data_IF_001280826626
#
_entry.id   IF_001280826626
#
_cell.length_a   1.000
_cell.length_b   1.000
_cell.length_c   1.000
_cell.angle_alpha   90.00
_cell.angle_beta   90.00
_cell.angle_gamma   90.00
#
_symmetry.space_group_name_H-M   'P 1'
#
loop_
_entity.id
_entity.type
_entity.pdbx_description
1 polymer ?
#
# COMPACT_ATOMS: atom_id res chain seq x y z
N UNK A 1 -36.64 1.11 -79.20
CA UNK A 1 -37.70 -0.14 -79.22
C UNK A 1 -38.09 -1.05 -78.10
N UNK A 2 -39.26 -0.63 -77.95
CA UNK A 2 -40.38 -1.90 -77.60
C UNK A 2 -40.52 -1.94 -75.97
N UNK A 3 -41.21 -1.20 -75.22
CA UNK A 3 -42.53 -1.23 -75.01
C UNK A 3 -43.50 -2.25 -74.43
N UNK A 4 -43.80 -2.07 -73.54
CA UNK A 4 -45.60 -2.51 -73.30
C UNK A 4 -45.33 -2.84 -71.38
N UNK A 5 -45.77 -2.26 -70.69
CA UNK A 5 -47.23 -2.10 -70.59
C UNK A 5 -48.12 -2.74 -69.40
N UNK A 6 -48.54 -2.09 -68.16
CA UNK A 6 -49.66 -1.82 -67.38
C UNK A 6 -49.95 -3.84 -66.85
N UNK A 7 -50.48 -3.46 -65.26
CA UNK A 7 -51.18 -3.74 -64.89
C UNK A 7 -51.53 -3.62 -63.32
N UNK A 8 -52.46 -2.47 -62.89
CA UNK A 8 -52.95 -1.69 -61.60
C UNK A 8 -53.78 -2.93 -61.32
N UNK A 9 -53.89 -3.49 -60.00
CA UNK A 9 -54.80 -4.09 -58.88
C UNK A 9 -54.74 -3.30 -57.51
N UNK A 10 -55.51 -2.95 -57.23
CA UNK A 10 -56.07 -2.29 -55.93
C UNK A 10 -56.63 -3.00 -55.22
N UNK A 11 -55.93 -3.73 -54.10
CA UNK A 11 -57.11 -4.53 -52.72
C UNK A 11 -56.67 -3.55 -51.56
N UNK A 12 -57.79 -3.05 -51.29
CA UNK A 12 -57.94 -2.70 -49.91
C UNK A 12 -57.54 -3.80 -48.87
N UNK A 13 -57.21 -3.75 -48.03
CA UNK A 13 -57.02 -4.42 -46.67
C UNK A 13 -56.45 -3.58 -45.70
N UNK A 14 -58.18 -3.16 -44.97
CA UNK A 14 -57.91 -2.84 -43.77
C UNK A 14 -56.96 -3.26 -42.47
N UNK A 15 -56.15 -2.85 -42.24
CA UNK A 15 -55.30 -3.54 -41.06
C UNK A 15 -55.74 -2.81 -40.01
N UNK A 16 -56.42 -3.17 -39.32
CA UNK A 16 -56.69 -2.92 -37.81
C UNK A 16 -55.68 -2.67 -36.88
N UNK A 17 -55.09 -1.75 -36.34
CA UNK A 17 -53.76 -1.31 -35.70
C UNK A 17 -54.06 -1.72 -34.09
N UNK A 18 -54.10 -2.87 -33.76
CA UNK A 18 -54.05 -3.16 -32.13
C UNK A 18 -53.11 -2.44 -31.49
N UNK A 19 -52.97 -1.10 -31.19
CA UNK A 19 -52.33 -0.38 -30.06
C UNK A 19 -52.29 -1.29 -28.49
N UNK A 20 -51.33 -2.11 -28.63
CA UNK A 20 -50.92 -2.92 -27.26
C UNK A 20 -50.43 -1.77 -26.71
N UNK A 21 -51.06 -0.88 -25.61
CA UNK A 21 -50.79 0.13 -24.83
C UNK A 21 -49.79 -0.85 -23.46
N UNK A 22 -48.31 -0.95 -23.48
CA UNK A 22 -47.79 -1.45 -22.71
C UNK A 22 -47.53 -0.75 -21.65
N UNK A 23 -48.21 -1.11 -20.55
CA UNK A 23 -48.31 -0.58 -19.41
C UNK A 23 -46.98 -0.04 -18.64
N UNK A 24 -46.79 0.69 -17.81
CA UNK A 24 -45.30 0.91 -17.47
C UNK A 24 -45.35 -0.28 -16.34
N UNK A 25 -44.78 -1.62 -16.47
CA UNK A 25 -44.40 -2.69 -15.78
C UNK A 25 -43.48 -1.86 -14.58
N UNK A 26 -43.75 -1.26 -13.49
CA UNK A 26 -42.96 -1.30 -12.16
C UNK A 26 -42.42 -2.32 -11.43
N UNK A 27 -41.09 -2.39 -12.01
CA UNK A 27 -40.32 -2.85 -12.25
C UNK A 27 -39.95 -2.86 -10.18
N UNK A 28 -40.82 -3.85 -9.90
CA UNK A 28 -40.79 -4.51 -8.22
C UNK A 28 -38.99 -4.16 -7.55
N UNK A 29 -38.66 -2.88 -7.20
CA UNK A 29 -37.42 -3.19 -6.38
C UNK A 29 -37.35 -4.03 -5.27
N UNK A 30 -36.51 -5.85 -5.75
CA UNK A 30 -36.71 -6.65 -4.91
C UNK A 30 -35.25 -6.14 -3.63
N UNK A 31 -36.17 -6.11 -2.68
CA UNK A 31 -35.65 -5.83 -1.51
C UNK A 31 -34.17 -6.50 -1.53
N UNK A 32 -32.91 -5.99 -1.09
CA UNK A 32 -31.54 -6.93 -1.41
C UNK A 32 -31.74 -7.84 -0.27
N UNK A 33 -31.29 -9.25 -0.34
CA UNK A 33 -31.23 -10.09 0.51
C UNK A 33 -29.79 -10.38 0.77
N UNK A 34 -29.46 -11.02 2.26
CA UNK A 34 -28.12 -11.69 2.10
C UNK A 34 -28.24 -12.81 2.75
N UNK A 35 -27.80 -13.60 1.84
CA UNK A 35 -27.83 -15.46 2.22
C UNK A 35 -26.71 -16.08 3.26
N UNK A 36 -27.37 -16.16 4.62
CA UNK A 36 -26.37 -16.83 5.45
C UNK A 36 -26.44 -18.92 4.46
N UNK A 37 -24.97 -18.95 4.71
CA UNK A 37 -25.29 -20.86 4.82
C UNK A 37 -25.03 -20.97 6.05
N UNK A 38 -25.68 -22.05 6.08
CA UNK A 38 -26.19 -22.63 7.55
C UNK A 38 -25.41 -23.77 7.97
N UNK A 39 -24.81 -23.76 9.06
CA UNK A 39 -23.58 -24.36 9.35
C UNK A 39 -24.26 -25.54 10.38
N UNK A 40 -23.57 -27.50 10.70
CA UNK A 40 -24.08 -27.97 11.42
C UNK A 40 -24.09 -27.28 12.91
N UNK A 41 -25.63 -27.39 13.30
CA UNK A 41 -25.55 -26.94 14.75
C UNK A 41 -26.61 -25.80 15.01
N UNK A 42 -26.37 -25.07 13.72
CA UNK A 42 -27.17 -23.55 13.93
C UNK A 42 -28.64 -24.08 13.98
N UNK A 43 -29.48 -23.35 14.70
CA UNK A 43 -30.59 -22.96 14.83
C UNK A 43 -31.46 -21.85 14.42
N UNK A 44 -32.35 -21.73 13.74
CA UNK A 44 -33.07 -20.08 13.07
C UNK A 44 -33.21 -19.15 14.41
N UNK A 45 -33.48 -19.19 15.22
CA UNK A 45 -33.58 -18.00 16.71
C UNK A 45 -32.00 -17.96 16.51
N UNK A 46 -30.56 -18.60 16.68
CA UNK A 46 -29.69 -17.92 16.77
C UNK A 46 -28.77 -17.40 15.91
N UNK A 47 -29.57 -17.78 14.47
CA UNK A 47 -29.05 -16.99 13.42
C UNK A 47 -29.81 -15.99 13.26
N UNK A 48 -31.47 -15.34 13.99
CA UNK A 48 -31.83 -14.62 14.34
C UNK A 48 -30.79 -12.99 15.03
N UNK A 49 -30.88 -13.96 16.29
CA UNK A 49 -29.83 -13.31 17.17
C UNK A 49 -28.33 -12.68 17.32
N UNK A 50 -27.90 -13.40 15.91
CA UNK A 50 -26.39 -13.03 15.82
C UNK A 50 -26.67 -11.73 14.78
N UNK A 51 -28.08 -11.77 14.02
CA UNK A 51 -27.41 -11.12 12.27
C UNK A 51 -28.80 -9.95 12.26
N UNK A 52 -29.71 -10.35 12.75
CA UNK A 52 -31.08 -9.78 12.53
C UNK A 52 -30.87 -8.51 13.90
N UNK A 53 -31.50 -7.31 13.52
CA UNK A 53 -31.73 -5.83 14.68
C UNK A 53 -32.74 -6.33 15.50
N UNK A 54 -34.01 -7.11 15.30
CA UNK A 54 -34.57 -7.56 16.24
C UNK A 54 -34.93 -9.19 15.78
N UNK A 55 -34.01 -9.69 17.24
CA UNK A 55 -34.32 -11.46 17.30
C UNK A 55 -35.25 -11.66 17.55
N UNK A 56 -36.51 -11.27 17.60
CA UNK A 56 -37.98 -12.31 18.01
C UNK A 56 -38.36 -11.94 16.45
N UNK A 57 -38.03 -11.34 15.14
CA UNK A 57 -38.38 -11.58 13.71
C UNK A 57 -37.76 -12.82 13.30
N UNK A 58 -37.28 -13.77 13.98
CA UNK A 58 -36.73 -15.06 13.68
C UNK A 58 -38.04 -15.94 12.69
N UNK A 59 -39.46 -16.17 13.72
CA UNK A 59 -40.50 -16.10 12.64
C UNK A 59 -41.38 -15.51 12.04
N UNK A 60 -40.70 -14.34 11.42
CA UNK A 60 -40.62 -14.01 9.99
C UNK A 60 -39.87 -14.31 9.12
N UNK A 61 -38.31 -14.68 9.48
CA UNK A 61 -37.45 -15.18 8.83
C UNK A 61 -37.42 -17.07 8.22
N UNK A 62 -38.16 -17.53 9.54
CA UNK A 62 -38.91 -18.82 9.27
C UNK A 62 -40.15 -18.73 7.97
N UNK A 63 -40.72 -17.90 8.01
CA UNK A 63 -41.84 -17.97 6.86
C UNK A 63 -41.10 -18.00 5.33
N UNK A 64 -40.17 -16.56 5.42
CA UNK A 64 -39.55 -16.12 4.41
C UNK A 64 -38.49 -16.84 3.42
N UNK A 65 -38.06 -18.02 4.43
CA UNK A 65 -36.99 -19.32 3.95
C UNK A 65 -37.88 -20.39 3.88
N UNK A 66 -38.86 -20.41 4.67
CA UNK A 66 -40.05 -21.71 3.91
C UNK A 66 -39.21 -23.01 4.98
N UNK A 67 -38.87 -22.21 6.27
CA UNK A 67 -38.59 -23.49 6.87
C UNK A 67 -39.40 -24.27 8.17
N UNK A 68 -39.19 -25.43 7.49
CA UNK A 68 -39.99 -26.33 8.69
C UNK A 68 -39.97 -26.72 9.92
N UNK A 69 -38.69 -26.38 10.53
CA UNK A 69 -38.33 -26.93 12.25
C UNK A 69 -37.05 -26.01 12.42
N UNK A 70 -37.34 -24.78 12.48
CA UNK A 70 -36.54 -23.72 13.54
C UNK A 70 -35.60 -24.07 13.85
N UNK A 71 -35.58 -25.45 14.03
CA UNK A 71 -34.65 -25.92 15.51
C UNK A 71 -33.51 -26.75 14.65
N UNK A 72 -33.84 -27.17 13.64
CA UNK A 72 -33.12 -28.39 12.74
C UNK A 72 -33.13 -27.93 11.58
N UNK A 73 -32.25 -26.81 11.21
CA UNK A 73 -32.13 -26.29 10.11
C UNK A 73 -31.07 -27.53 9.05
N UNK A 74 -30.98 -27.84 7.51
CA UNK A 74 -30.37 -28.30 7.22
C UNK A 74 -28.67 -27.71 6.99
N UNK A 75 -27.44 -27.98 7.56
CA UNK A 75 -26.17 -27.50 6.98
C UNK A 75 -26.27 -27.52 5.18
N UNK A 76 -25.48 -26.24 4.96
CA UNK A 76 -25.10 -25.81 3.25
C UNK A 76 -26.32 -25.12 2.92
N UNK A 77 -27.66 -25.35 3.45
CA UNK A 77 -29.05 -24.33 3.47
C UNK A 77 -28.62 -22.76 3.70
N UNK A 78 -28.96 -22.66 2.29
CA UNK A 78 -28.68 -20.79 2.58
C UNK A 78 -30.38 -20.30 3.36
N UNK A 79 -30.02 -19.59 4.24
CA UNK A 79 -30.76 -18.49 5.01
C UNK A 79 -31.02 -17.29 4.25
N UNK A 80 -32.07 -16.49 3.49
CA UNK A 80 -32.20 -15.25 2.97
C UNK A 80 -32.79 -14.30 4.04
N UNK A 81 -31.98 -13.20 4.44
CA UNK A 81 -31.84 -12.19 5.53
C UNK A 81 -31.98 -10.52 4.65
N UNK A 82 -33.61 -10.30 4.92
CA UNK A 82 -33.45 -8.96 4.16
C UNK A 82 -32.59 -7.82 4.76
N UNK A 83 -31.70 -7.52 3.24
CA UNK A 83 -30.61 -6.11 4.26
C UNK A 83 -31.11 -5.59 5.34
N UNK A 84 -32.32 -4.63 5.09
CA UNK A 84 -32.89 -3.90 5.82
C UNK A 84 -32.89 -4.39 7.49
N UNK A 85 -33.14 -5.50 7.44
CA UNK A 85 -33.09 -6.14 8.86
C UNK A 85 -31.75 -6.72 9.40
N UNK A 86 -30.83 -6.55 9.19
CA UNK A 86 -29.42 -7.12 9.45
C UNK A 86 -29.13 -5.73 10.55
N UNK A 87 -28.46 -6.31 11.56
CA UNK A 87 -28.02 -5.89 12.34
C UNK A 87 -26.56 -4.72 11.88
N UNK A 88 -26.33 -3.66 12.25
CA UNK A 88 -25.74 -2.79 12.09
C UNK A 88 -24.81 -2.75 13.02
N UNK A 89 -23.41 -2.67 12.75
CA UNK A 89 -22.33 -2.75 13.67
C UNK A 89 -21.81 -1.34 13.89
N UNK A 90 -21.26 -0.74 15.06
CA UNK A 90 -20.55 0.30 15.08
C UNK A 90 -19.76 0.65 13.52
N UNK A 91 -20.01 1.67 13.22
CA UNK A 91 -19.46 2.86 11.85
C UNK A 91 -18.32 2.89 12.15
N UNK A 92 -17.35 2.46 12.32
CA UNK A 92 -16.07 3.18 12.05
C UNK A 92 -14.94 2.84 11.07
N UNK A 93 -13.90 3.72 10.67
CA UNK A 93 -12.85 3.72 10.31
C UNK A 93 -11.57 4.34 11.41
N UNK A 94 -10.65 2.96 11.31
CA UNK A 94 -9.49 3.35 12.36
C UNK A 94 -8.40 4.31 11.53
N UNK A 95 -7.59 4.86 12.30
CA UNK A 95 -6.08 5.71 12.02
C UNK A 95 -5.26 4.21 12.86
N UNK A 96 -4.99 3.78 11.30
CA UNK A 96 -3.92 2.45 11.83
C UNK A 96 -2.64 2.97 12.15
N UNK A 97 -2.15 4.14 11.40
CA UNK A 97 -0.55 4.58 11.42
C UNK A 97 -0.95 6.11 10.72
N UNK A 98 -0.15 7.04 11.90
CA UNK A 98 -0.37 8.35 11.32
C UNK A 98 1.19 9.05 11.59
N UNK A 99 1.86 9.48 10.80
CA UNK A 99 2.99 10.18 10.33
C UNK A 99 2.97 12.02 10.19
N UNK A 100 3.93 12.38 10.79
CA UNK A 100 3.35 13.66 10.49
C UNK A 100 2.34 14.40 11.13
N UNK A 101 1.65 15.67 10.76
CA UNK A 101 0.48 16.52 11.40
C UNK A 101 -0.93 16.32 10.36
N UNK A 102 -1.72 15.72 11.35
CA UNK A 102 -2.67 15.16 10.27
C UNK A 102 -3.77 15.88 11.34
N UNK A 103 -4.78 16.12 11.30
CA UNK A 103 -5.43 17.38 11.35
C UNK A 103 -7.29 16.78 11.14
N UNK A 104 -7.56 16.91 12.19
CA UNK A 104 -9.67 16.21 12.08
C UNK A 104 -9.83 17.98 11.48
N UNK A 105 -11.34 18.00 11.15
CA UNK A 105 -11.59 19.54 10.74
C UNK A 105 -12.96 19.71 10.91
N UNK A 106 -13.51 21.05 10.99
CA UNK A 106 -15.10 21.00 11.67
C UNK A 106 -15.50 21.29 10.17
N UNK A 107 -17.25 21.39 10.14
CA UNK A 107 -17.50 22.12 9.02
C UNK A 107 -17.21 23.56 8.21
N UNK A 108 -16.36 24.08 9.00
CA UNK A 108 -16.11 25.21 8.59
C UNK A 108 -14.99 25.31 8.05
N UNK A 109 -14.37 23.84 7.93
CA UNK A 109 -12.45 23.74 7.64
C UNK A 109 -11.71 24.31 8.75
N UNK A 110 -11.98 24.55 9.54
CA UNK A 110 -11.25 24.62 10.70
C UNK A 110 -10.48 23.65 11.46
N UNK A 111 -9.02 23.28 11.98
CA UNK A 111 -8.70 22.15 12.69
C UNK A 111 -9.39 22.44 13.96
N UNK A 112 -10.20 21.04 14.27
CA UNK A 112 -10.49 20.90 15.94
C UNK A 112 -9.63 19.97 16.50
N UNK A 113 -8.96 18.99 16.00
CA UNK A 113 -8.28 17.76 16.86
C UNK A 113 -7.32 17.38 16.11
N UNK A 114 -5.97 17.14 16.73
CA UNK A 114 -5.14 16.62 15.77
C UNK A 114 -5.39 14.52 15.56
N UNK A 115 -5.35 13.57 14.59
CA UNK A 115 -5.50 12.63 14.64
C UNK A 115 -4.08 11.82 15.03
N UNK A 116 -4.32 11.03 15.88
CA UNK A 116 -3.37 10.06 16.53
C UNK A 116 -3.54 8.42 15.90
N UNK A 117 -2.12 7.70 15.91
CA UNK A 117 -2.34 6.52 15.69
C UNK A 117 -3.76 5.65 16.65
N UNK A 118 -4.27 4.81 16.28
CA UNK A 118 -5.13 4.26 17.35
C UNK A 118 -6.65 5.21 17.02
N UNK A 119 -6.97 6.09 16.70
CA UNK A 119 -8.20 6.80 16.90
C UNK A 119 -9.01 6.68 16.06
N UNK A 120 -10.16 6.44 16.32
CA UNK A 120 -11.20 5.97 15.76
C UNK A 120 -12.08 7.51 14.79
N UNK A 121 -11.90 7.38 13.77
CA UNK A 121 -13.04 7.95 13.07
C UNK A 121 -14.24 7.58 12.69
N UNK A 122 -14.78 8.59 12.55
CA UNK A 122 -16.37 8.25 12.20
C UNK A 122 -17.21 8.82 11.08
N UNK A 123 -18.08 8.80 10.51
CA UNK A 123 -19.06 9.31 9.66
C UNK A 123 -18.81 11.12 9.56
N UNK A 124 -18.35 11.40 8.77
CA UNK A 124 -18.49 13.19 8.65
C UNK A 124 -17.40 13.60 8.87
N UNK A 125 -16.75 12.98 9.44
CA UNK A 125 -15.08 13.50 9.89
C UNK A 125 -14.44 13.99 8.52
N UNK A 126 -13.72 15.14 8.48
CA UNK A 126 -12.96 15.35 7.50
C UNK A 126 -11.68 15.60 7.99
N UNK A 127 -10.97 15.12 7.39
CA UNK A 127 -9.60 14.65 7.58
C UNK A 127 -8.42 15.73 6.75
N UNK A 128 -7.48 16.24 7.62
CA UNK A 128 -6.47 16.71 6.45
C UNK A 128 -5.20 16.70 6.74
N UNK A 129 -4.03 16.11 5.93
CA UNK A 129 -2.71 15.66 6.01
C UNK A 129 -2.17 16.65 5.82
N UNK A 130 -1.24 17.54 6.73
CA UNK A 130 -0.06 18.83 6.33
C UNK A 130 1.04 17.98 5.24
N UNK A 131 2.24 18.75 5.17
CA UNK A 131 3.15 18.28 4.42
C UNK A 131 4.39 17.17 4.82
N UNK A 132 4.44 16.34 4.27
CA UNK A 132 5.58 15.43 4.63
C UNK A 132 4.51 14.07 5.65
N UNK A 133 3.35 14.64 5.46
CA UNK A 133 2.73 13.68 6.77
C UNK A 133 1.79 12.76 6.02
N UNK A 134 1.21 11.58 6.41
CA UNK A 134 0.49 10.52 5.73
C UNK A 134 -0.65 9.67 7.02
N UNK A 135 -1.72 9.45 6.82
CA UNK A 135 -2.67 8.58 7.63
C UNK A 135 -2.88 7.39 6.79
N UNK A 136 -3.08 6.18 6.91
CA UNK A 136 -3.68 5.00 7.23
C UNK A 136 -5.00 4.74 7.93
N UNK A 137 -5.77 4.68 6.80
CA UNK A 137 -7.11 4.62 7.31
C UNK A 137 -7.37 2.74 7.18
N UNK A 138 -8.05 2.26 7.87
CA UNK A 138 -8.43 0.78 7.98
C UNK A 138 -10.00 0.65 7.87
N UNK A 139 -10.59 0.49 7.37
CA UNK A 139 -11.92 0.31 7.18
C UNK A 139 -13.09 -1.00 8.05
N UNK A 140 -14.10 -1.21 8.32
CA UNK A 140 -14.46 -2.31 8.79
C UNK A 140 -14.74 -3.76 8.20
N UNK A 141 -14.46 -3.72 6.99
CA UNK A 141 -14.28 -4.46 5.55
C UNK A 141 -12.66 -5.06 5.75
N UNK A 142 -12.14 -4.16 6.28
CA UNK A 142 -10.21 -4.51 6.55
C UNK A 142 -9.93 -4.50 5.07
N UNK A 143 -10.48 -3.11 4.35
CA UNK A 143 -10.38 -1.94 3.27
C UNK A 143 -8.94 -1.47 3.74
N UNK A 144 -8.03 -0.65 3.44
CA UNK A 144 -6.89 0.20 3.71
C UNK A 144 -6.80 1.49 2.57
N UNK A 145 -6.90 2.71 3.16
CA UNK A 145 -6.43 3.82 2.43
C UNK A 145 -5.50 4.31 2.75
N UNK A 146 -4.34 4.43 2.43
CA UNK A 146 -3.09 5.52 2.76
C UNK A 146 -3.86 6.70 1.98
N UNK A 147 -3.31 7.96 2.73
CA UNK A 147 -4.00 9.63 2.64
C UNK A 147 -2.33 9.81 2.62
N UNK A 148 -2.16 10.70 1.37
CA UNK A 148 -0.61 11.57 1.03
C UNK A 148 -1.19 12.43 1.80
N UNK A 149 0.36 13.24 1.86
CA UNK A 149 0.93 14.72 1.87
C UNK A 149 -0.03 15.59 1.22
N UNK A 150 -0.33 16.93 2.07
CA UNK A 150 -1.23 18.05 1.37
C UNK A 150 -3.09 17.45 0.85
N UNK A 151 -3.14 16.38 1.52
CA UNK A 151 -4.64 15.83 1.10
C UNK A 151 -6.03 16.30 1.87
N UNK A 152 -7.09 16.18 1.72
CA UNK A 152 -8.43 16.56 1.80
C UNK A 152 -9.46 15.42 2.11
N UNK A 153 -9.67 14.93 2.65
CA UNK A 153 -10.67 13.69 2.82
C UNK A 153 -11.53 13.72 3.68
N UNK A 154 -13.29 13.60 3.10
CA UNK A 154 -14.34 13.15 3.92
C UNK A 154 -14.78 11.98 4.12
N UNK A 155 -15.01 11.64 5.03
CA UNK A 155 -15.81 9.65 5.40
C UNK A 155 -16.95 10.20 5.49
N UNK A 156 -17.61 9.71 4.20
CA UNK A 156 -19.14 10.55 3.82
C UNK A 156 -19.79 9.34 4.34
N UNK A 157 -19.77 8.24 4.45
CA UNK A 157 -20.67 6.64 4.56
C UNK A 157 -19.56 5.87 4.82
N UNK A 158 -20.26 5.37 6.52
CA UNK A 158 -19.57 4.22 7.18
C UNK A 158 -20.05 3.37 7.81
N UNK A 159 -21.38 2.54 6.75
CA UNK A 159 -22.33 1.50 7.11
C UNK A 159 -21.25 0.11 7.28
N UNK A 160 -21.55 -0.14 8.63
CA UNK A 160 -20.72 -1.80 8.97
C UNK A 160 -22.19 -3.09 9.01
N UNK A 161 -22.81 -3.89 8.53
CA UNK A 161 -23.25 -4.82 8.46
C UNK A 161 -23.36 -5.99 9.94
N UNK A 162 -22.26 -5.35 10.66
CA UNK A 162 -22.19 -6.28 11.92
C UNK A 162 -21.55 -7.61 11.15
N UNK A 163 -21.71 -8.69 11.80
CA UNK A 163 -20.64 -10.24 11.37
C UNK A 163 -20.95 -10.81 10.40
N UNK A 164 -21.59 -9.85 9.33
CA UNK A 164 -21.87 -10.34 7.69
C UNK A 164 -20.63 -10.66 7.18
N UNK A 165 -19.66 -9.61 7.11
CA UNK A 165 -18.21 -9.08 6.77
C UNK A 165 -18.63 -8.19 5.55
N UNK A 166 -19.96 -7.56 5.05
CA UNK A 166 -20.03 -6.42 4.59
C UNK A 166 -20.08 -4.96 5.10
N UNK A 167 -19.31 -4.11 4.03
CA UNK A 167 -19.62 -2.60 4.61
C UNK A 167 -20.07 -1.88 3.34
N UNK A 168 -20.47 -0.42 3.61
CA UNK A 168 -20.90 0.06 2.50
C UNK A 168 -20.00 1.47 3.20
N UNK A 169 -18.85 1.97 2.60
CA UNK A 169 -17.77 2.94 2.36
C UNK A 169 -18.07 3.65 1.57
N UNK A 170 -18.09 5.05 2.16
CA UNK A 170 -18.18 6.21 1.08
C UNK A 170 -17.35 7.08 1.13
N UNK A 171 -15.95 7.56 0.53
CA UNK A 171 -15.10 8.92 1.18
C UNK A 171 -15.15 9.45 -0.59
N UNK A 172 -15.04 10.71 0.22
CA UNK A 172 -14.76 11.98 -0.53
C UNK A 172 -13.55 12.41 -0.07
N UNK A 173 -12.52 13.00 -1.44
CA UNK A 173 -11.59 13.21 -1.70
C UNK A 173 -11.54 14.13 -2.63
N UNK A 174 -11.22 15.57 -2.00
CA UNK A 174 -11.44 17.04 -2.18
C UNK A 174 -10.36 17.35 -2.96
N UNK A 175 -8.81 17.05 -2.38
CA UNK A 175 -7.55 16.88 -2.56
C UNK A 175 -6.58 16.42 -2.52
N UNK A 176 -5.67 16.58 -2.77
CA UNK A 176 -4.00 15.42 -2.89
C UNK A 176 -4.36 13.93 -3.14
N UNK A 177 -3.52 12.97 -2.79
CA UNK A 177 -3.42 12.08 -2.84
C UNK A 177 -4.29 10.74 -2.22
N UNK A 178 -4.53 9.82 -2.53
CA UNK A 178 -4.98 8.18 -1.60
C UNK A 178 -4.40 6.96 -2.55
N UNK A 179 -3.95 5.77 -2.05
CA UNK A 179 -3.22 4.99 -2.30
C UNK A 179 -4.53 3.88 -1.42
N UNK A 180 -5.11 3.22 -2.39
CA UNK A 180 -5.93 2.42 -1.73
C UNK A 180 -5.94 0.41 -2.09
N UNK A 181 -6.10 -0.46 -1.10
CA UNK A 181 -6.20 -1.45 -1.29
C UNK A 181 -7.94 -2.11 -0.41
N UNK A 182 -8.06 -2.36 -1.10
CA UNK A 182 -9.88 -2.45 -0.99
C UNK A 182 -9.45 -3.97 -1.22
N UNK A 183 -10.56 -4.72 0.09
CA UNK A 183 -10.82 -6.06 0.38
C UNK A 183 -12.08 -6.78 -0.73
N UNK A 184 -12.00 -7.52 -1.14
CA UNK A 184 -13.26 -8.25 -2.18
C UNK A 184 -14.54 -8.16 -1.38
N UNK A 185 -15.37 -7.41 -2.02
CA UNK A 185 -16.69 -7.17 -1.54
C UNK A 185 -17.84 -8.60 -1.84
N UNK A 186 -17.96 -8.22 -0.61
CA UNK A 186 -19.42 -9.88 -0.17
C UNK A 186 -20.48 -9.04 0.03
N UNK A 187 -21.32 -9.92 -0.71
CA UNK A 187 -22.82 -10.07 -0.80
C UNK A 187 -23.49 -8.37 -1.52
N UNK A 188 -24.76 -8.32 -1.09
CA UNK A 188 -25.82 -7.47 -2.51
C UNK A 188 -25.25 -6.02 -1.81
N UNK A 189 -25.05 -5.58 -0.60
CA UNK A 189 -24.96 -3.99 -0.54
C UNK A 189 -23.19 -3.48 -0.13
N UNK A 190 -22.74 -4.21 0.25
CA UNK A 190 -21.35 -4.15 -0.06
C UNK A 190 -20.29 -3.08 -0.78
N UNK A 191 -20.00 -2.23 -0.67
CA UNK A 191 -20.06 -1.01 -1.92
C UNK A 191 -18.81 -0.41 -0.87
N UNK A 192 -17.49 0.01 -2.12
CA UNK A 192 -16.68 0.95 -1.63
C UNK A 192 -17.01 1.63 -2.96
N UNK A 193 -16.88 2.89 -2.53
CA UNK A 193 -17.52 4.36 -3.52
C UNK A 193 -16.34 5.53 -2.70
N UNK A 194 -15.96 6.09 -4.18
CA UNK A 194 -14.62 7.23 -4.18
C UNK A 194 -15.15 8.60 -4.85
N UNK A 195 -15.83 9.55 -4.12
CA UNK A 195 -16.24 10.77 -5.53
C UNK A 195 -15.32 11.77 -5.14
N UNK A 196 -14.96 12.51 -6.34
CA UNK A 196 -13.61 13.57 -6.14
C UNK A 196 -14.52 14.38 -7.27
N UNK A 197 -13.91 16.13 -7.23
CA UNK A 197 -14.47 16.98 -8.15
C UNK A 197 -14.90 16.67 -9.30
N UNK A 198 -13.88 15.60 -10.22
CA UNK A 198 -14.00 14.94 -11.25
C UNK A 198 -15.06 14.18 -11.95
N UNK A 199 -14.87 13.08 -10.57
CA UNK A 199 -15.42 11.56 -11.19
C UNK A 199 -15.74 11.09 -10.03
N UNK A 200 -16.83 9.91 -9.87
CA UNK A 200 -17.02 8.88 -9.23
C UNK A 200 -16.74 7.30 -9.27
N UNK A 201 -16.26 6.96 -8.65
CA UNK A 201 -15.68 5.53 -8.66
C UNK A 201 -15.98 4.56 -7.86
N UNK A 202 -16.66 3.61 -8.50
CA UNK A 202 -17.30 2.13 -7.79
C UNK A 202 -16.02 0.88 -7.99
N UNK A 203 -16.11 0.73 -6.45
CA UNK A 203 -14.72 -0.44 -6.33
C UNK A 203 -14.93 -1.44 -5.82
N UNK A 204 -14.65 -2.95 -6.52
CA UNK A 204 -14.86 -4.47 -5.76
C UNK A 204 -14.07 -5.02 -5.84
N UNK A 205 -12.80 -4.85 -4.64
CA UNK A 205 -11.51 -5.54 -4.78
C UNK A 205 -10.71 -5.07 -5.35
N UNK A 206 -9.59 -4.40 -5.36
CA UNK A 206 -8.90 -3.71 -5.93
C UNK A 206 -7.94 -3.08 -4.90
N UNK A 207 -6.45 -2.71 -5.91
CA UNK A 207 -5.59 -1.73 -5.50
C UNK A 207 -5.82 -0.47 -6.61
N UNK A 208 -5.86 0.23 -5.95
CA UNK A 208 -5.78 1.67 -7.06
C UNK A 208 -5.55 3.48 -6.45
N UNK A 209 -4.96 3.91 -6.93
CA UNK A 209 -4.63 5.35 -6.68
C UNK A 209 -5.15 6.16 -7.40
N UNK A 210 -5.62 7.38 -6.48
CA UNK A 210 -6.60 8.59 -6.58
C UNK A 210 -5.37 10.09 -6.27
N UNK A 211 -5.30 10.85 -7.81
CA UNK A 211 -4.83 12.04 -7.06
C UNK A 211 -5.67 13.14 -7.69
N UNK A 212 -6.31 14.16 -6.72
CA UNK A 212 -6.92 15.15 -7.51
C UNK A 212 -6.02 16.56 -6.89
N UNK A 213 -5.88 17.67 -8.57
CA UNK A 213 -4.97 18.50 -8.19
C UNK A 213 -5.56 19.65 -7.32
N UNK A 214 -4.69 20.20 -6.83
CA UNK A 214 -5.37 21.27 -5.71
C UNK A 214 -5.47 22.78 -7.31
N UNK A 215 -6.93 23.48 -6.44
CA UNK A 215 -6.90 24.39 -7.68
C UNK A 215 -8.32 23.78 -8.63
N UNK A 216 -7.80 23.53 -9.84
CA UNK A 216 -8.78 22.87 -11.08
C UNK A 216 -9.57 21.55 -10.67
N UNK A 217 -9.07 20.42 -9.53
CA UNK A 217 -9.96 19.32 -9.31
C UNK A 217 -9.53 18.58 -10.08
N UNK A 218 -8.97 18.26 -10.95
CA UNK A 218 -8.40 17.32 -11.92
C UNK A 218 -8.57 16.02 -11.65
N UNK A 219 -8.36 14.69 -11.93
CA UNK A 219 -8.62 13.88 -10.68
C UNK A 219 -7.61 12.74 -11.69
N UNK A 220 -7.07 12.34 -11.14
CA UNK A 220 -5.98 10.77 -12.04
C UNK A 220 -6.42 9.66 -11.15
N UNK A 221 -6.85 8.74 -11.59
CA UNK A 221 -7.25 7.11 -11.22
C UNK A 221 -5.89 6.26 -11.82
N UNK A 222 -5.20 5.30 -10.95
CA UNK A 222 -4.31 4.54 -11.85
C UNK A 222 -5.13 3.03 -11.26
N UNK A 223 -5.78 1.90 -11.80
CA UNK A 223 -5.70 0.99 -11.69
C UNK A 223 -4.48 -0.30 -11.47
N UNK A 224 -3.90 -0.24 -10.04
CA UNK A 224 -2.71 -1.42 -9.73
C UNK A 224 -3.34 -2.79 -9.93
N UNK A 225 -4.73 -3.27 -9.28
CA UNK A 225 -5.04 -4.38 -9.20
C UNK A 225 -6.84 -4.73 -9.55
N UNK A 226 -7.04 -5.36 -10.24
CA UNK A 226 -8.74 -5.65 -10.60
C UNK A 226 -9.15 -4.42 -11.53
N UNK A 227 -10.37 -4.31 -11.22
CA UNK A 227 -11.56 -3.09 -11.98
C UNK A 227 -12.15 -2.20 -11.30
N UNK A 228 -11.79 -1.00 -11.50
CA UNK A 228 -12.87 0.08 -11.42
C UNK A 228 -13.53 0.70 -12.62
N UNK A 229 -15.27 0.77 -11.60
CA UNK A 229 -15.94 1.58 -12.96
C UNK A 229 -15.95 2.82 -12.02
N UNK A 230 -15.71 4.05 -13.38
CA UNK A 230 -15.51 5.07 -13.30
C UNK A 230 -16.89 5.93 -13.85
N UNK A 231 -17.39 6.99 -13.66
CA UNK A 231 -18.78 7.68 -13.92
C UNK A 231 -18.59 9.21 -13.84
N UNK A 232 -18.37 9.81 -15.10
CA UNK A 232 -18.71 11.75 -14.71
C UNK A 232 -19.80 11.88 -16.32
N UNK A 233 -20.58 13.03 -15.90
CA UNK A 233 -21.16 13.60 -16.63
C UNK A 233 -21.75 12.75 -17.42
N UNK A 234 -22.61 11.33 -17.02
CA UNK A 234 -23.11 10.23 -17.39
C UNK A 234 -22.22 9.69 -18.62
N UNK A 235 -20.94 9.66 -18.66
CA UNK A 235 -19.88 8.75 -19.20
C UNK A 235 -19.48 7.94 -17.93
N UNK A 236 -19.31 6.45 -18.77
CA UNK A 236 -18.67 5.50 -17.82
C UNK A 236 -17.65 4.92 -18.62
N UNK A 237 -16.58 4.30 -17.72
CA UNK A 237 -15.35 3.95 -18.05
C UNK A 237 -15.00 2.67 -17.06
N UNK A 238 -14.65 1.65 -17.56
CA UNK A 238 -14.19 0.52 -16.51
C UNK A 238 -12.59 0.68 -16.79
N UNK A 239 -11.85 0.37 -15.86
CA UNK A 239 -10.52 0.65 -15.64
C UNK A 239 -10.14 -0.51 -15.22
N UNK A 240 -9.02 -0.76 -15.94
CA UNK A 240 -8.28 -2.39 -15.38
C UNK A 240 -7.55 -1.87 -15.31
N UNK A 241 -7.14 -3.19 -14.29
CA UNK A 241 -5.62 -2.69 -13.87
C UNK A 241 -4.44 -2.69 -14.99
N UNK A 242 -2.98 -1.99 -14.88
CA UNK A 242 -2.79 -1.31 -15.52
C UNK A 242 -3.05 -0.39 -16.28
N UNK A 243 -4.05 0.32 -16.15
CA UNK A 243 -4.65 0.97 -17.02
C UNK A 243 -4.87 2.70 -15.81
N UNK A 244 -5.38 3.77 -16.73
CA UNK A 244 -5.61 4.90 -15.71
C UNK A 244 -6.51 6.18 -16.51
N UNK A 245 -6.86 6.82 -16.19
CA UNK A 245 -7.78 7.35 -16.75
C UNK A 245 -7.50 9.23 -15.78
N UNK A 246 -7.32 10.12 -16.90
CA UNK A 246 -7.66 11.71 -16.31
C UNK A 246 -8.88 11.83 -16.21
N UNK A 247 -9.24 12.47 -15.57
CA UNK A 247 -10.97 13.09 -15.61
C UNK A 247 -10.82 14.77 -15.07
N UNK A 248 -11.40 15.70 -15.86
CA UNK A 248 -11.44 17.00 -15.17
C UNK A 248 -13.39 17.42 -15.00
N UNK A 249 -13.42 18.14 -14.43
CA UNK A 249 -14.69 18.29 -13.57
C UNK A 249 -15.73 19.19 -14.68
N UNK A 250 -16.58 18.58 -14.53
CA UNK A 250 -17.54 18.81 -16.03
C UNK A 250 -17.25 18.44 -17.13
N UNK A 251 -16.26 17.79 -17.50
CA UNK A 251 -16.40 16.52 -18.55
C UNK A 251 -16.54 15.03 -18.43
N UNK A 252 -16.78 14.69 -20.07
CA UNK A 252 -17.00 13.38 -19.86
C UNK A 252 -15.58 12.31 -19.93
N UNK A 253 -15.78 11.23 -19.01
CA UNK A 253 -14.46 10.57 -18.96
C UNK A 253 -14.28 10.08 -20.58
N UNK A 254 -12.81 10.18 -20.81
CA UNK A 254 -12.20 9.54 -21.93
C UNK A 254 -11.81 7.95 -21.84
N UNK A 255 -10.94 7.73 -22.66
CA UNK A 255 -11.18 5.81 -22.88
C UNK A 255 -9.50 5.99 -21.72
N UNK A 256 -9.62 4.71 -21.08
CA UNK A 256 -8.69 4.32 -20.11
C UNK A 256 -7.34 4.24 -20.82
N UNK A 257 -6.13 4.99 -20.27
CA UNK A 257 -4.68 4.79 -20.68
C UNK A 257 -3.68 3.46 -20.03
N UNK A 258 -2.91 2.86 -21.08
CA UNK A 258 -2.23 2.03 -20.46
C UNK A 258 -0.87 2.93 -19.77
N UNK A 259 -1.20 2.63 -18.17
CA UNK A 259 0.42 3.02 -17.37
C UNK A 259 1.42 2.59 -18.15
N UNK A 260 2.76 3.33 -17.45
CA UNK A 260 3.83 3.34 -17.63
C UNK A 260 4.17 1.56 -16.99
N UNK A 261 5.34 1.27 -17.25
CA UNK A 261 5.91 0.16 -16.86
C UNK A 261 6.64 0.23 -15.19
N UNK A 262 7.22 -0.39 -14.37
CA UNK A 262 7.84 -0.42 -13.57
C UNK A 262 9.40 0.16 -14.13
N UNK A 263 10.04 1.09 -13.36
CA UNK A 263 11.42 1.35 -13.71
C UNK A 263 12.13 0.12 -13.59
N UNK A 264 13.15 -0.17 -14.09
CA UNK A 264 14.31 -1.02 -13.38
C UNK A 264 15.06 -0.46 -12.43
N UNK A 265 15.18 -0.73 -10.94
CA UNK A 265 16.55 0.07 -9.88
C UNK A 265 17.48 -1.28 -10.07
N UNK A 266 18.30 -0.35 -9.93
CA UNK A 266 20.00 -0.09 -10.03
C UNK A 266 20.43 -1.41 -9.05
N UNK A 267 21.49 -2.20 -9.25
CA UNK A 267 21.52 -3.06 -7.63
C UNK A 267 22.10 -2.14 -7.16
N UNK A 268 22.10 -1.90 -5.70
CA UNK A 268 21.90 -1.48 -4.04
C UNK A 268 22.20 -2.38 -3.70
N UNK A 269 23.22 -2.53 -2.21
CA UNK A 269 22.96 -3.16 -1.10
C UNK A 269 21.92 -3.15 -0.20
N UNK A 270 21.12 -4.33 0.03
CA UNK A 270 20.11 -4.47 1.13
C UNK A 270 20.33 -3.81 2.37
N UNK A 271 21.80 -3.24 2.62
CA UNK A 271 22.26 -2.69 4.07
C UNK A 271 23.04 -1.50 3.68
N UNK A 272 22.29 -0.76 4.24
CA UNK A 272 23.12 0.86 3.83
C UNK A 272 24.01 1.16 5.38
N UNK A 273 25.31 1.04 4.69
CA UNK A 273 26.33 0.88 5.94
C UNK A 273 26.51 2.55 6.38
N UNK A 274 26.05 3.38 5.55
CA UNK A 274 26.99 4.77 5.24
C UNK A 274 26.31 5.86 4.05
N UNK A 275 25.66 6.87 4.74
CA UNK A 275 25.01 7.91 4.03
C UNK A 275 25.97 8.33 3.19
N UNK A 276 25.49 9.38 2.24
CA UNK A 276 24.38 9.60 1.44
C UNK A 276 23.51 8.01 1.43
N UNK A 277 22.31 7.45 1.47
CA UNK A 277 21.89 6.53 0.84
C UNK A 277 21.60 7.28 -0.61
N UNK A 278 22.17 6.17 -1.84
CA UNK A 278 21.79 6.34 -3.07
C UNK A 278 21.54 5.22 -4.33
N UNK A 279 20.02 6.15 -4.75
CA UNK A 279 19.67 5.09 -5.48
C UNK A 279 19.73 5.49 -7.09
N UNK A 280 19.51 4.56 -7.86
CA UNK A 280 19.32 4.90 -9.52
C UNK A 280 18.40 4.10 -9.89
N UNK A 281 18.01 4.06 -11.18
CA UNK A 281 17.05 3.16 -12.11
C UNK A 281 16.89 3.65 -13.77
N UNK A 282 16.65 3.05 -14.33
CA UNK A 282 16.79 2.53 -15.75
C UNK A 282 15.88 3.97 -15.95
N UNK A 283 15.75 5.15 -16.59
CA UNK A 283 14.94 5.96 -17.54
C UNK A 283 14.23 5.13 -18.41
N UNK A 284 13.16 5.41 -18.21
CA UNK A 284 11.69 4.83 -18.66
C UNK A 284 11.36 5.78 -20.15
N UNK A 285 11.05 4.96 -21.12
CA UNK A 285 10.46 5.36 -21.82
C UNK A 285 8.83 5.89 -22.15
N UNK A 286 8.72 7.25 -22.19
CA UNK A 286 7.07 7.94 -21.75
C UNK A 286 7.15 8.48 -20.42
N UNK A 287 8.24 7.93 -19.82
CA UNK A 287 7.94 9.04 -18.68
C UNK A 287 9.25 9.96 -18.33
N UNK A 288 8.16 11.46 -18.11
CA UNK A 288 8.32 13.02 -17.79
C UNK A 288 9.47 13.11 -17.11
N UNK A 289 8.46 12.46 -15.85
CA UNK A 289 9.39 12.23 -13.90
C UNK A 289 9.24 11.17 -13.39
N UNK A 290 9.75 11.11 -12.28
CA UNK A 290 9.44 10.39 -11.24
C UNK A 290 8.61 10.50 -10.15
N UNK A 291 7.47 9.91 -9.61
CA UNK A 291 7.74 10.38 -8.36
C UNK A 291 8.29 8.84 -7.26
N UNK A 292 9.29 9.31 -6.50
CA UNK A 292 10.25 8.29 -5.45
C UNK A 292 9.63 9.03 -4.39
N UNK A 293 9.25 7.52 -3.46
CA UNK A 293 8.43 7.60 -1.92
C UNK A 293 9.96 6.70 -1.29
N UNK A 294 9.92 7.20 -0.49
CA UNK A 294 10.14 6.50 1.05
C UNK A 294 9.38 5.87 2.08
N UNK A 295 9.43 5.21 2.51
CA UNK A 295 8.29 4.25 3.79
C UNK A 295 9.12 3.76 4.47
N UNK A 296 9.27 4.50 5.74
CA UNK A 296 9.67 3.60 6.41
C UNK A 296 8.45 2.66 7.01
N UNK A 297 8.93 1.39 7.84
CA UNK A 297 8.07 0.05 8.02
C UNK A 297 8.18 0.29 9.40
N UNK A 298 7.23 0.81 10.28
CA UNK A 298 6.35 0.33 11.41
C UNK A 298 5.49 -0.80 12.07
N UNK A 299 5.69 -1.15 12.51
CA UNK A 299 5.41 -2.39 13.09
C UNK A 299 4.40 -3.07 12.12
N UNK A 300 5.03 -3.40 10.08
CA UNK A 300 5.28 -4.33 9.35
C UNK A 300 3.84 -3.01 8.79
N UNK A 301 3.45 -1.79 8.90
CA UNK A 301 2.73 -1.02 7.98
C UNK A 301 3.91 0.13 7.22
N UNK A 302 3.59 0.87 6.19
CA UNK A 302 4.16 1.77 5.66
C UNK A 302 3.71 3.00 5.89
N UNK A 303 4.64 3.48 6.12
CA UNK A 303 4.87 5.19 6.41
C UNK A 303 5.52 5.56 5.42
N UNK A 304 4.91 6.54 4.21
CA UNK A 304 5.47 7.30 3.45
C UNK A 304 6.62 8.58 4.39
N UNK A 305 7.80 8.24 4.45
CA UNK A 305 8.44 9.45 5.08
C UNK A 305 8.64 10.56 4.06
N UNK A 306 9.27 10.33 2.74
CA UNK A 306 9.52 10.98 1.64
C UNK A 306 8.23 10.84 0.70
N UNK A 307 7.86 11.90 -0.37
CA UNK A 307 7.49 11.80 -1.19
C UNK A 307 7.61 13.24 -2.06
N UNK A 308 8.42 12.83 -3.34
CA UNK A 308 9.31 13.81 -4.09
C UNK A 308 8.68 13.25 -5.64
N UNK A 309 8.94 14.30 -6.14
CA UNK A 309 8.88 14.37 -8.20
C UNK A 309 9.82 14.53 -8.43
N UNK A 310 10.99 13.90 -9.16
CA UNK A 310 11.96 13.89 -9.52
C UNK A 310 12.51 14.21 -11.16
N UNK A 311 13.20 14.66 -11.64
CA UNK A 311 13.16 15.09 -13.13
C UNK A 311 14.21 14.15 -13.92
N UNK A 312 14.68 13.73 -12.72
CA UNK A 312 15.91 12.56 -13.39
C UNK A 312 15.62 11.12 -12.66
N UNK A 313 16.69 10.36 -12.74
CA UNK A 313 16.30 8.83 -12.65
C UNK A 313 17.48 8.17 -11.79
N UNK A 314 17.71 9.11 -10.73
CA UNK A 314 18.22 9.05 -9.44
C UNK A 314 17.77 9.73 -8.24
N UNK A 315 18.11 9.24 -6.88
CA UNK A 315 17.26 9.74 -5.68
C UNK A 315 18.63 9.75 -4.63
N UNK A 316 18.75 10.44 -3.74
CA UNK A 316 19.98 10.39 -2.55
C UNK A 316 19.11 10.98 -1.53
N UNK A 317 19.67 10.56 -0.27
CA UNK A 317 19.25 11.42 1.04
C UNK A 317 20.53 10.62 2.17
N UNK A 318 20.73 12.43 2.45
CA UNK A 318 21.48 12.48 2.92
C UNK A 318 21.74 12.19 4.99
N UNK A 319 20.27 12.24 5.40
CA UNK A 319 19.94 11.70 6.55
C UNK A 319 19.00 11.09 6.37
N UNK A 320 19.17 9.65 6.85
CA UNK A 320 18.42 8.79 7.35
C UNK A 320 18.20 8.10 8.92
N UNK A 321 17.34 7.75 10.01
CA UNK A 321 17.60 7.47 11.09
C UNK A 321 18.22 5.15 10.78
N UNK A 322 18.73 4.82 11.42
CA UNK A 322 18.91 3.72 11.62
C UNK A 322 17.11 3.35 11.43
N UNK A 323 16.63 1.82 10.38
CA UNK A 323 15.92 1.26 10.25
C UNK A 323 15.80 0.36 8.78
N UNK A 324 14.68 0.16 9.01
CA UNK A 324 13.84 -0.92 8.11
C UNK A 324 13.10 0.19 6.78
N UNK A 325 13.10 0.42 5.47
CA UNK A 325 12.87 1.00 4.82
C UNK A 325 12.74 0.52 3.63
N UNK A 326 11.61 0.79 2.29
CA UNK A 326 10.97 0.47 1.36
C UNK A 326 11.48 1.42 0.50
N UNK A 327 12.34 1.57 -0.89
CA UNK A 327 12.10 2.89 -1.85
C UNK A 327 11.18 2.26 -3.18
N UNK A 328 9.95 2.98 -2.73
CA UNK A 328 9.25 2.69 -4.33
C UNK A 328 9.70 3.93 -5.21
N UNK A 329 9.43 3.33 -6.31
CA UNK A 329 9.59 4.20 -7.49
C UNK A 329 8.63 3.98 -8.56
N UNK A 330 8.20 5.04 -9.61
CA UNK A 330 7.51 4.88 -10.67
C UNK A 330 7.53 6.38 -11.53
N UNK A 331 7.49 6.00 -13.22
CA UNK A 331 7.47 6.79 -14.28
C UNK A 331 5.89 7.68 -13.63
N UNK A 332 6.02 8.84 -14.10
CA UNK A 332 5.03 9.90 -14.47
C UNK A 332 4.81 10.21 -15.95
N UNK A 333 3.72 9.80 -16.96
CA UNK A 333 3.90 10.20 -18.30
C UNK A 333 3.45 11.68 -18.29
N UNK A 334 2.97 12.02 -19.73
CA UNK A 334 2.68 13.18 -20.31
C UNK A 334 1.37 14.01 -19.34
N UNK A 335 0.43 12.89 -19.08
CA UNK A 335 -0.77 13.08 -18.82
C UNK A 335 -0.42 13.14 -16.73
N UNK A 336 0.22 13.18 -16.52
CA UNK A 336 0.43 12.52 -15.31
C UNK A 336 0.46 11.69 -14.84
N UNK A 337 -0.18 10.65 -15.22
CA UNK A 337 -0.45 9.21 -14.74
C UNK A 337 0.65 8.77 -14.08
N UNK A 338 0.24 7.75 -13.53
CA UNK A 338 1.95 7.22 -12.26
C UNK A 338 1.81 5.89 -12.69
N UNK A 339 3.10 5.49 -13.18
CA UNK A 339 3.05 4.04 -14.01
C UNK A 339 2.99 2.99 -12.35
N UNK A 340 3.78 1.49 -13.11
CA UNK A 340 3.55 0.64 -11.79
C UNK A 340 5.11 1.06 -10.96
N UNK A 341 4.50 0.61 -9.74
CA UNK A 341 5.70 0.87 -8.76
C UNK A 341 6.98 -0.43 -8.81
N UNK A 342 7.96 0.54 -8.47
CA UNK A 342 9.54 -0.70 -8.88
C UNK A 342 9.50 -0.45 -7.26
N UNK A 343 9.69 -1.32 -6.71
CA UNK A 343 10.20 -1.30 -4.82
C UNK A 343 11.29 -2.16 -4.73
N UNK A 344 12.04 -1.82 -3.61
CA UNK A 344 13.25 -1.97 -2.90
C UNK A 344 12.93 -1.86 -1.64
N UNK A 345 13.15 -2.66 -0.68
CA UNK A 345 13.80 -3.07 0.40
C UNK A 345 15.04 -2.80 0.99
N UNK A 346 15.56 -1.88 1.76
CA UNK A 346 16.67 -2.24 2.66
C UNK A 346 16.89 -1.68 3.73
N UNK A 347 17.36 -2.05 4.58
CA UNK A 347 18.25 -1.62 6.24
C UNK A 347 19.04 -0.43 6.38
N UNK A 348 19.02 0.42 7.05
CA UNK A 348 19.94 1.31 7.52
C UNK A 348 20.38 0.87 8.14
N UNK A 349 21.78 0.99 8.75
CA UNK A 349 22.07 0.88 10.29
C UNK A 349 23.79 1.49 9.75
N UNK A 350 23.67 2.52 10.58
CA UNK A 350 24.86 4.04 10.02
C UNK A 350 25.19 3.92 11.76
N UNK A 351 24.46 3.41 12.56
CA UNK A 351 24.98 3.94 13.89
C UNK A 351 25.52 3.05 14.95
N UNK A 352 26.44 2.78 15.87
CA UNK A 352 27.35 3.75 16.00
C UNK A 352 28.15 3.62 14.70
N UNK A 353 28.67 4.93 14.18
CA UNK A 353 29.68 4.85 13.15
C UNK A 353 30.97 3.39 13.35
N UNK A 354 31.76 3.04 11.95
CA UNK A 354 32.77 2.01 12.15
C UNK A 354 33.41 2.69 12.42
N UNK A 355 34.52 2.26 13.01
CA UNK A 355 36.05 2.62 13.14
C UNK A 355 36.89 2.69 11.80
N UNK A 356 37.87 3.91 11.40
CA UNK A 356 38.70 3.70 10.47
C UNK A 356 39.83 2.74 11.30
N UNK A 357 40.46 1.43 9.84
CA UNK A 357 41.14 0.37 9.63
C UNK A 357 42.38 1.20 9.40
N UNK A 358 43.35 0.87 10.67
CA UNK A 358 44.52 1.75 10.10
C UNK A 358 45.97 0.71 9.75
N UNK A 359 46.15 -1.19 10.63
CA UNK A 359 47.14 -1.75 10.36
C UNK A 359 46.38 -3.17 10.53
N UNK A 360 46.93 -4.21 10.00
CA UNK A 360 47.47 -3.65 8.54
C UNK A 360 46.81 -2.94 7.50
N UNK A 361 47.32 -2.09 6.72
CA UNK A 361 46.86 -1.31 5.22
C UNK A 361 45.85 -2.28 4.31
N UNK A 362 45.18 -1.97 4.06
CA UNK A 362 44.44 -2.79 2.82
C UNK A 362 45.79 -3.34 2.04
N UNK A 363 45.40 -4.46 1.15
CA UNK A 363 46.31 -4.90 0.54
C UNK A 363 48.13 -5.32 0.82
N UNK A 364 47.62 -4.85 2.27
CA UNK A 364 49.53 -5.27 2.76
C UNK A 364 49.72 -6.63 2.64
N UNK A 365 51.25 -7.16 2.44
CA UNK A 365 52.30 -8.06 2.65
C UNK A 365 52.96 -8.03 3.75
N UNK A 366 53.26 -9.61 4.53
CA UNK A 366 53.94 -9.08 5.88
C UNK A 366 54.04 -10.52 5.92
N UNK A 367 55.68 -11.05 6.33
CA UNK A 367 56.12 -11.80 6.38
C UNK A 367 56.09 -12.97 8.32
N UNK A 368 55.27 -11.46 9.07
CA UNK A 368 55.38 -11.53 10.26
C UNK A 368 54.26 -12.80 10.79
N UNK A 369 54.70 -13.65 11.56
CA UNK A 369 53.68 -14.54 12.26
C UNK A 369 53.03 -13.88 12.89
N UNK A 370 53.13 -13.17 13.95
CA UNK A 370 51.74 -12.36 14.61
C UNK A 370 51.18 -10.84 13.94
N UNK A 371 50.54 -10.59 13.77
CA UNK A 371 50.13 -9.45 13.10
C UNK A 371 49.35 -8.37 13.66
N UNK A 372 49.66 -7.33 13.90
CA UNK A 372 48.89 -6.24 14.86
C UNK A 372 47.96 -5.97 13.76
N UNK A 373 46.46 -5.53 14.54
CA UNK A 373 45.36 -5.01 13.76
C UNK A 373 45.33 -3.69 14.62
N UNK A 374 44.99 -2.65 14.41
CA UNK A 374 44.90 -1.16 14.70
C UNK A 374 43.58 -0.20 13.97
N UNK A 375 42.73 0.43 14.81
CA UNK A 375 42.14 1.22 14.19
C UNK A 375 41.70 2.59 14.82
N UNK A 376 41.08 3.23 14.50
CA UNK A 376 40.79 4.65 14.77
C UNK A 376 39.21 4.78 16.30
N UNK A 377 39.48 5.73 16.84
CA UNK A 377 38.80 6.09 17.69
C UNK A 377 37.10 6.23 16.49
N UNK A 378 36.01 5.88 17.09
CA UNK A 378 34.47 6.07 16.35
C UNK A 378 33.82 7.03 17.16
N UNK A 379 33.33 7.67 16.59
CA UNK A 379 32.39 8.71 17.77
C UNK A 379 31.23 7.36 18.35
N UNK A 380 30.85 7.91 19.64
CA UNK A 380 30.03 7.40 19.90
C UNK A 380 30.06 5.20 20.71
N UNK A 381 31.64 5.16 20.49
CA UNK A 381 32.02 3.80 20.52
C UNK A 381 32.62 4.07 21.61
N UNK A 382 32.07 2.76 22.49
CA UNK A 382 32.51 2.59 23.93
C UNK A 382 33.76 1.48 23.70
N UNK A 383 32.64 0.43 23.35
CA UNK A 383 33.98 -0.55 22.60
C UNK A 383 33.79 -0.99 21.36
N UNK A 384 34.68 -2.36 21.20
CA UNK A 384 34.56 -2.87 19.54
C UNK A 384 34.19 -4.11 19.39
N UNK A 385 33.85 -4.61 18.27
CA UNK A 385 33.88 -6.06 17.84
C UNK A 385 34.71 -6.36 16.16
N UNK A 386 35.56 -7.33 16.65
CA UNK A 386 36.52 -7.60 15.95
C UNK A 386 36.21 -8.76 14.77
N UNK A 387 36.67 -9.17 13.59
CA UNK A 387 36.47 -10.42 12.98
C UNK A 387 37.25 -10.77 12.03
N UNK A 388 37.93 -11.32 11.97
CA UNK A 388 38.96 -11.84 11.32
C UNK A 388 38.76 -13.28 10.04
N UNK A 389 38.38 -13.50 8.90
CA UNK A 389 38.56 -14.19 8.41
C UNK A 389 39.16 -14.75 7.09
N UNK A 390 38.92 -16.07 6.33
CA UNK A 390 39.79 -16.29 5.13
C UNK A 390 39.10 -16.20 4.00
N UNK A 391 38.04 -15.60 3.88
CA UNK A 391 37.02 -15.42 3.11
C UNK A 391 36.31 -13.75 3.24
N UNK A 392 35.97 -13.05 2.23
CA UNK A 392 35.22 -11.78 1.83
C UNK A 392 34.12 -11.86 2.37
N UNK A 393 33.17 -12.46 2.82
CA UNK A 393 31.90 -13.10 3.31
C UNK A 393 31.99 -13.04 4.66
N UNK A 394 32.75 -13.65 5.06
CA UNK A 394 33.30 -13.77 6.94
C UNK A 394 32.64 -14.91 7.43
N UNK A 395 32.97 -15.85 6.39
CA UNK A 395 31.89 -17.19 6.51
C UNK A 395 32.44 -18.25 7.50
N UNK A 396 34.10 -18.34 7.02
CA UNK A 396 35.57 -19.03 7.65
C UNK A 396 35.64 -18.01 8.56
N UNK A 397 35.66 -17.70 9.50
CA UNK A 397 35.63 -17.03 10.57
C UNK A 397 37.69 -17.73 11.06
N UNK A 398 38.74 -16.78 11.39
CA UNK A 398 39.91 -17.16 11.84
C UNK A 398 40.02 -16.53 13.13
N UNK A 399 39.14 -15.34 13.19
CA UNK A 399 39.35 -15.06 14.88
C UNK A 399 37.70 -14.00 14.63
N UNK A 400 37.03 -14.26 16.03
CA UNK A 400 35.71 -13.47 16.20
C UNK A 400 36.16 -12.71 17.46
N UNK A 401 36.49 -11.99 18.26
CA UNK A 401 36.08 -11.07 19.43
C UNK A 401 35.30 -10.44 19.21
N UNK A 402 34.25 -10.58 20.46
CA UNK A 402 32.80 -9.97 20.25
C UNK A 402 32.69 -8.47 21.04
N UNK A 403 33.77 -8.37 22.18
CA UNK A 403 34.05 -7.49 22.95
C UNK A 403 35.76 -6.85 22.75
N UNK A 404 35.61 -5.65 22.97
CA UNK A 404 37.11 -5.18 22.59
C UNK A 404 37.37 -3.75 23.95
N UNK A 405 37.59 -3.75 24.88
CA UNK A 405 37.57 -2.54 25.57
C UNK A 405 37.91 -1.28 24.51
N UNK A 406 37.43 -0.35 24.71
CA UNK A 406 37.38 0.78 23.78
C UNK A 406 38.90 1.54 24.21
N UNK A 407 39.25 1.13 25.15
CA UNK A 407 40.87 1.82 25.17
C UNK A 407 42.36 0.97 24.84
N UNK A 408 41.69 -0.13 24.17
CA UNK A 408 42.44 -0.88 23.89
C UNK A 408 42.18 -1.25 21.87
N UNK A 409 42.78 -0.20 21.19
CA UNK A 409 42.41 0.10 19.84
C UNK A 409 43.12 -1.14 19.26
N UNK A 410 44.54 -1.88 19.37
CA UNK A 410 44.60 -3.33 18.68
C UNK A 410 44.71 -4.59 19.48
N UNK A 411 44.70 -5.74 18.64
CA UNK A 411 44.77 -7.19 18.78
C UNK A 411 45.50 -7.50 18.37
N UNK A 412 46.64 -8.74 18.40
CA UNK A 412 47.72 -9.29 17.67
C UNK A 412 47.17 -10.81 18.03
N UNK A 413 47.68 -11.04 16.59
CA UNK A 413 47.04 -12.29 16.07
C UNK A 413 48.01 -13.10 15.17
N UNK A 414 48.16 -14.23 15.99
CA UNK A 414 49.63 -15.16 15.06
C UNK A 414 48.42 -16.06 13.98
N UNK A 415 48.85 -16.02 13.00
CA UNK A 415 48.07 -16.02 11.76
C UNK A 415 48.89 -16.89 10.55
N UNK A 416 48.32 -18.42 10.16
CA UNK A 416 48.92 -19.25 9.16
C UNK A 416 49.31 -18.44 7.86
N UNK A 417 50.13 -18.71 6.93
CA UNK A 417 50.47 -18.19 6.05
C UNK A 417 49.20 -18.21 4.67
N UNK A 418 48.62 -17.42 4.12
CA UNK A 418 47.46 -17.21 3.68
C UNK A 418 46.76 -15.40 3.51
N UNK A 419 45.73 -15.54 2.49
CA UNK A 419 45.32 -14.35 2.18
C UNK A 419 43.96 -13.99 2.99
N UNK A 420 44.01 -13.39 3.70
CA UNK A 420 43.07 -12.70 5.22
C UNK A 420 41.97 -11.30 4.84
N UNK A 421 40.81 -11.57 5.72
CA UNK A 421 40.13 -10.50 5.31
C UNK A 421 39.25 -9.91 6.92
N UNK A 422 39.94 -8.79 7.27
CA UNK A 422 39.66 -7.85 8.45
C UNK A 422 38.71 -7.43 8.72
N UNK A 423 37.64 -6.83 9.47
CA UNK A 423 36.81 -5.68 10.09
C UNK A 423 36.65 -5.49 11.33
N UNK A 424 36.01 -4.25 11.65
CA UNK A 424 35.36 -3.98 13.06
C UNK A 424 34.23 -3.11 13.42
N UNK A 425 33.63 -3.46 14.17
CA UNK A 425 32.07 -2.77 14.39
C UNK A 425 32.28 -1.78 15.93
N UNK A 426 31.91 -0.77 15.83
CA UNK A 426 32.12 -0.17 17.08
C UNK A 426 30.50 -0.74 17.48
N UNK A 427 30.68 -0.35 19.34
CA UNK A 427 29.69 -0.91 20.20
C UNK A 427 29.46 0.04 21.10
N UNK A 428 28.06 0.67 21.20
CA UNK A 428 27.78 2.12 22.18
C UNK A 428 28.12 1.40 23.84
N UNK A 429 27.57 2.60 24.87
CA UNK A 429 27.88 2.31 25.88
C UNK A 429 26.18 1.30 26.80
N UNK A 430 25.36 1.01 25.60
CA UNK A 430 23.96 0.72 25.45
C UNK A 430 24.23 -0.86 25.13
N UNK A 431 25.36 -0.91 24.32
CA UNK A 431 25.55 -2.16 23.83
C UNK A 431 25.18 -2.83 22.02
N UNK A 432 24.89 -1.24 21.87
CA UNK A 432 23.95 -1.34 20.88
C UNK A 432 25.58 -1.35 19.29
N UNK A 433 25.24 -2.25 18.52
CA UNK A 433 26.59 -2.81 17.40
C UNK A 433 26.46 -2.10 16.19
N UNK A 434 27.09 -1.23 15.93
CA UNK A 434 27.26 -0.59 14.48
C UNK A 434 27.32 -1.59 13.09
N UNK A 435 27.42 -1.44 12.40
CA UNK A 435 27.53 -1.96 10.75
C UNK A 435 29.70 -1.79 10.94
N UNK A 436 29.80 -3.22 10.60
CA UNK A 436 31.70 -3.43 10.31
C UNK A 436 32.01 -2.54 9.70
N UNK A 437 32.93 -1.80 9.77
CA UNK A 437 33.92 -1.37 8.68
C UNK A 437 33.97 -2.31 7.25
N UNK A 438 34.20 -1.18 6.32
CA UNK A 438 34.96 -1.92 4.52
C UNK A 438 36.03 -3.16 5.32
N UNK A 439 35.64 -4.05 4.79
CA UNK A 439 36.93 -5.15 5.00
C UNK A 439 37.98 -4.60 4.31
N UNK A 440 39.37 -4.84 5.01
CA UNK A 440 41.19 -5.25 4.83
C UNK A 440 41.06 -6.16 4.65
N UNK A 441 41.99 -5.93 3.47
CA UNK A 441 42.34 -7.18 2.95
C UNK A 441 44.31 -7.74 3.30
N UNK A 442 45.22 -8.41 3.66
CA UNK A 442 46.34 -8.90 3.85
C UNK A 442 46.66 -9.99 4.04
N UNK A 443 48.03 -10.38 2.97
CA UNK A 443 48.30 -11.78 2.71
C UNK A 443 49.66 -11.84 3.58
N UNK A 444 49.73 -12.88 4.15
CA UNK A 444 50.95 -13.55 4.97
C UNK A 444 51.49 -15.01 4.45
N UNK A 445 52.59 -13.87 3.95
CA UNK A 445 53.70 -14.85 3.14
C UNK A 445 54.32 -15.53 4.14
N UNK A 446 55.14 -17.56 3.61
CA UNK A 446 55.35 -18.16 4.44
C UNK A 446 56.74 -17.39 4.46
N UNK A 447 57.63 -17.32 6.05
CA UNK A 447 59.31 -17.06 6.08
C UNK A 447 59.88 -17.86 4.73
N UNK A 448 60.80 -17.08 3.84
CA UNK A 448 61.74 -17.95 2.93
C UNK A 448 62.49 -18.43 3.58
N UNK A 449 62.21 -19.96 3.58
CA UNK A 449 63.92 -20.87 4.00
C UNK A 449 64.97 -20.58 3.81
N UNK A 450 65.04 -19.99 4.47
CA UNK A 450 67.41 -20.08 3.79
C UNK A 450 67.81 -21.49 4.16
#
# INVERSE_FOLDING_TARGET
MSASSMVKRAINGSLLACLLIAAPGHAQKTEPVWGYKVRPGDRLIDIAKSYQKNPDDWKKLQQSNTVPDPKLLQPGKQINIPVADLKQGDPFAAAVLVHGDVQRLDKSGQPVAKVVSGDVLKMGDTIQTGARSTLTVRFADDSRMLVTEKSKITLSSLVNYGKTGMADTKVQVHQGGTDSQVSPQKGPVARYEISTPALNLAVRGTGFRIQVDEGNGATRTEVVEGLVAGESQGSQAMIAAGFGILAEPGKALGQPTRLLNAPVLGETSNLVKKLPARFEWTALAGALRYRVQMLAVVQGNDAIIVDEVSDNNKAQWDELPDGDYRLRVRGIDASGLEGANATKAFTVKTRPEPPELSLPKNEHRSVDEKVVFRWSVAPQAQDYRFQLAEDAEFKNLVAAVPRIAGSNRAVLFAVPAGQYYWRVASITSTGDVGPFSDAFTFTRSAAATQ
#
